data_IF_396390789244
#
_entry.id   IF_396390789244
#
_cell.length_a   1.000
_cell.length_b   1.000
_cell.length_c   1.000
_cell.angle_alpha   90.00
_cell.angle_beta   90.00
_cell.angle_gamma   90.00
#
_symmetry.space_group_name_H-M   'P 1'
#
loop_
_entity.id
_entity.type
_entity.pdbx_description
1 polymer ?
#
# COMPACT_ATOMS: atom_id res chain seq x y z
N UNK A 1 8.18 21.35 -5.22
CA UNK A 1 9.89 22.28 -6.13
C UNK A 1 10.30 22.21 -6.70
N UNK A 2 11.18 23.51 -7.67
CA UNK A 2 11.41 23.61 -8.86
C UNK A 2 13.35 23.64 -8.52
N UNK A 3 13.68 22.43 -8.98
CA UNK A 3 15.44 23.02 -8.85
C UNK A 3 15.81 22.90 -7.06
N UNK A 4 15.17 22.21 -6.16
CA UNK A 4 15.30 22.43 -4.93
C UNK A 4 14.86 24.20 -4.35
N UNK A 5 14.21 24.75 -5.30
CA UNK A 5 13.95 25.90 -4.54
C UNK A 5 12.03 25.75 -4.51
N UNK A 6 11.36 26.55 -3.71
CA UNK A 6 10.23 26.67 -3.20
C UNK A 6 9.38 27.19 -4.55
N UNK A 7 8.24 27.02 -5.24
CA UNK A 7 8.06 28.14 -6.09
C UNK A 7 6.30 28.38 -5.81
N UNK A 8 5.75 29.36 -6.08
CA UNK A 8 4.49 29.90 -6.20
C UNK A 8 3.76 30.18 -6.95
N UNK A 9 2.59 29.23 -7.70
CA UNK A 9 2.17 30.01 -8.83
C UNK A 9 0.36 30.82 -8.08
N UNK A 10 0.68 31.75 -8.73
CA UNK A 10 -0.72 32.50 -8.40
C UNK A 10 -1.43 32.54 -9.27
N UNK A 11 -2.64 32.28 -9.51
CA UNK A 11 -4.00 31.83 -10.18
C UNK A 11 -4.89 32.80 -9.96
N UNK A 12 -5.64 33.74 -10.89
CA UNK A 12 -6.89 34.57 -10.72
C UNK A 12 -7.92 33.60 -11.48
N UNK A 13 -8.88 32.77 -10.51
CA UNK A 13 -9.49 31.93 -10.49
C UNK A 13 -10.98 32.36 -10.28
N UNK A 14 -11.93 32.83 -12.01
CA UNK A 14 -12.62 33.51 -11.42
C UNK A 14 -13.99 32.46 -10.82
N UNK A 15 -14.73 33.09 -9.84
CA UNK A 15 -16.07 32.61 -9.44
C UNK A 15 -17.33 32.65 -10.50
N UNK A 16 -17.90 32.02 -10.68
CA UNK A 16 -19.01 31.96 -12.37
C UNK A 16 -20.35 31.45 -11.42
N UNK A 17 -21.34 32.31 -11.80
CA UNK A 17 -22.94 32.04 -11.65
C UNK A 17 -23.04 31.44 -12.44
N UNK A 18 -24.73 29.93 -12.17
CA UNK A 18 -24.95 29.26 -13.08
C UNK A 18 -26.14 30.39 -13.48
N UNK A 19 -26.39 30.52 -14.91
CA UNK A 19 -27.98 31.36 -14.77
C UNK A 19 -29.32 30.37 -14.92
N UNK A 20 -29.34 29.18 -15.31
CA UNK A 20 -30.41 28.35 -15.00
C UNK A 20 -30.68 27.60 -13.16
N UNK A 21 -29.60 27.34 -12.27
CA UNK A 21 -30.06 27.37 -10.74
C UNK A 21 -29.56 28.29 -10.29
N UNK A 22 -28.84 29.29 -10.84
CA UNK A 22 -28.19 30.50 -9.55
C UNK A 22 -27.62 30.11 -8.59
N UNK A 23 -27.00 29.10 -9.10
CA UNK A 23 -25.45 28.96 -8.01
C UNK A 23 -24.49 29.48 -8.24
N UNK A 24 -23.18 29.46 -7.84
CA UNK A 24 -22.34 29.71 -7.87
C UNK A 24 -21.11 28.78 -7.85
N UNK A 25 -20.35 28.96 -8.71
CA UNK A 25 -19.54 27.71 -8.36
C UNK A 25 -17.88 28.46 -9.38
N UNK A 26 -16.51 27.88 -8.50
CA UNK A 26 -15.58 28.26 -8.80
C UNK A 26 -14.97 27.76 -10.47
N UNK A 27 -14.46 28.30 -11.14
CA UNK A 27 -13.86 27.57 -12.30
C UNK A 27 -12.65 26.26 -11.93
N UNK A 28 -13.20 25.46 -12.87
CA UNK A 28 -12.37 23.97 -12.85
C UNK A 28 -10.86 24.66 -13.70
N UNK A 29 -9.59 24.75 -12.09
CA UNK A 29 -8.80 24.62 -13.38
C UNK A 29 -7.64 23.39 -13.48
N UNK A 30 -7.35 23.15 -14.41
CA UNK A 30 -6.98 21.91 -15.24
C UNK A 30 -5.48 21.52 -14.39
N UNK A 31 -4.87 20.86 -14.19
CA UNK A 31 -4.10 20.41 -13.25
C UNK A 31 -4.07 20.65 -11.80
N UNK A 32 -4.65 21.56 -11.68
CA UNK A 32 -4.87 22.23 -10.32
C UNK A 32 -6.06 21.19 -9.07
N UNK A 33 -5.28 20.74 -8.25
CA UNK A 33 -6.18 20.04 -6.91
C UNK A 33 -6.85 21.35 -6.78
N UNK A 34 -8.57 20.76 -6.50
CA UNK A 34 -9.24 21.81 -5.89
C UNK A 34 -9.40 22.45 -4.64
N UNK A 35 -9.10 21.15 -3.83
CA UNK A 35 -9.25 20.72 -2.44
C UNK A 35 -8.11 21.26 -1.68
N UNK A 36 -6.85 21.19 -2.20
CA UNK A 36 -5.55 21.70 -1.94
C UNK A 36 -4.91 22.74 -2.27
N UNK A 37 -5.16 23.62 -3.33
CA UNK A 37 -4.40 24.50 -3.77
C UNK A 37 -3.50 24.26 -4.31
N UNK A 38 -2.56 23.13 -4.70
CA UNK A 38 -1.73 22.50 -5.19
C UNK A 38 -1.66 22.02 -6.54
N UNK A 39 -0.44 21.86 -7.41
CA UNK A 39 -1.15 21.16 -8.95
C UNK A 39 -1.45 19.72 -8.35
N UNK A 40 -1.90 18.87 -9.66
CA UNK A 40 -1.70 17.56 -9.20
C UNK A 40 -0.13 16.74 -9.67
N UNK A 41 0.63 17.73 -10.37
CA UNK A 41 2.14 17.22 -10.34
C UNK A 41 2.78 16.97 -8.99
N UNK A 42 2.51 18.01 -8.23
CA UNK A 42 3.09 18.46 -6.93
C UNK A 42 2.66 17.37 -5.96
N UNK A 43 0.87 17.03 -6.12
CA UNK A 43 0.67 16.15 -4.99
C UNK A 43 0.79 14.78 -5.53
N UNK A 44 1.23 14.66 -6.55
CA UNK A 44 1.90 12.78 -7.31
C UNK A 44 2.76 12.74 -7.11
N UNK A 45 3.77 14.24 -6.64
CA UNK A 45 5.33 14.40 -6.16
C UNK A 45 5.54 13.74 -4.81
N UNK A 46 4.73 14.64 -3.96
CA UNK A 46 4.40 14.09 -2.56
C UNK A 46 4.03 12.67 -1.69
N UNK A 47 3.46 12.37 -3.14
CA UNK A 47 2.98 10.76 -2.53
C UNK A 47 3.88 9.57 -2.95
N UNK A 48 5.24 9.86 -3.95
CA UNK A 48 6.16 9.30 -4.78
C UNK A 48 7.22 9.42 -3.73
N UNK A 49 7.78 10.46 -2.85
CA UNK A 49 8.26 11.26 -1.97
C UNK A 49 8.33 10.53 -0.76
N UNK A 50 7.04 10.22 -0.15
CA UNK A 50 6.57 9.66 1.04
C UNK A 50 6.92 8.59 0.99
N UNK A 51 7.12 7.57 -0.17
CA UNK A 51 7.86 6.17 0.33
C UNK A 51 9.64 6.29 0.67
N UNK A 52 10.20 7.14 0.15
CA UNK A 52 11.23 7.56 0.62
C UNK A 52 11.54 8.04 2.07
N UNK A 53 11.04 9.00 1.87
CA UNK A 53 11.30 10.15 3.31
C UNK A 53 10.73 10.58 4.00
N UNK A 54 10.61 11.00 5.11
CA UNK A 54 9.73 10.88 6.16
C UNK A 54 8.80 12.54 5.89
N UNK A 55 7.82 12.39 6.26
CA UNK A 55 6.89 13.39 6.25
C UNK A 55 6.89 14.18 6.40
N UNK A 56 7.75 14.72 7.87
CA UNK A 56 8.28 15.60 7.99
C UNK A 56 9.19 16.47 7.44
N UNK A 57 10.46 16.30 6.41
CA UNK A 57 10.95 16.35 5.40
C UNK A 57 10.96 17.13 4.48
N UNK A 58 9.22 16.19 3.90
CA UNK A 58 8.79 16.55 2.91
C UNK A 58 7.92 17.54 3.06
N UNK A 59 6.80 17.93 4.02
CA UNK A 59 6.33 19.29 5.13
C UNK A 59 7.70 20.22 4.72
N UNK A 60 8.42 20.59 5.38
CA UNK A 60 9.49 21.49 5.08
C UNK A 60 9.94 21.72 3.92
N UNK A 61 10.19 20.79 3.18
CA UNK A 61 10.41 21.33 1.16
C UNK A 61 9.81 21.85 0.73
N UNK A 62 8.37 21.29 0.82
CA UNK A 62 7.17 22.04 0.55
C UNK A 62 6.33 23.12 1.01
N UNK A 63 6.76 23.27 1.89
CA UNK A 63 5.89 24.73 2.89
C UNK A 63 4.50 24.23 2.84
N UNK A 64 4.16 22.81 3.49
CA UNK A 64 3.00 22.73 3.83
C UNK A 64 3.45 22.22 5.12
N UNK A 65 1.79 21.65 5.80
CA UNK A 65 2.04 20.97 7.11
C UNK A 65 1.97 19.38 7.11
N UNK A 66 2.23 18.32 8.01
CA UNK A 66 2.94 17.17 7.81
C UNK A 66 1.98 16.36 7.98
N UNK A 67 0.39 16.36 7.98
CA UNK A 67 -1.11 15.98 7.90
C UNK A 67 -1.30 16.04 6.61
N UNK A 68 -0.67 17.24 5.99
CA UNK A 68 -1.56 17.29 4.84
C UNK A 68 -0.50 16.27 3.61
N UNK A 69 0.64 16.70 3.60
CA UNK A 69 1.47 15.08 2.93
C UNK A 69 1.53 13.65 3.80
N UNK A 70 0.76 13.66 4.87
CA UNK A 70 0.07 12.13 5.04
C UNK A 70 -1.25 11.97 4.67
N UNK A 71 -2.20 12.95 4.93
CA UNK A 71 -3.30 12.64 4.09
C UNK A 71 -3.26 12.47 2.30
N UNK A 72 -2.36 13.32 1.93
CA UNK A 72 -1.96 12.81 0.55
C UNK A 72 -1.10 11.46 -0.15
N UNK A 73 -0.24 11.07 0.87
CA UNK A 73 0.60 9.73 1.25
C UNK A 73 -0.42 8.63 0.90
N UNK A 74 -1.78 8.59 2.32
CA UNK A 74 -2.72 7.68 1.85
C UNK A 74 -3.62 7.20 0.87
N UNK A 75 -4.27 8.71 0.28
CA UNK A 75 -4.42 8.45 -1.25
C UNK A 75 -3.63 7.96 -2.23
N UNK A 76 -2.41 8.53 -2.26
CA UNK A 76 -1.18 7.38 -3.19
C UNK A 76 -1.52 6.14 -3.07
N UNK A 77 -1.13 5.57 -1.44
CA UNK A 77 -1.00 4.21 -1.78
C UNK A 77 -2.52 3.60 -2.08
N UNK A 78 -3.28 3.96 -1.62
CA UNK A 78 -4.93 3.40 -2.10
C UNK A 78 -5.05 3.52 -3.67
N UNK A 79 -4.34 4.24 -4.21
CA UNK A 79 -4.02 3.85 -5.81
C UNK A 79 -2.86 2.58 -5.82
N UNK A 80 -2.19 2.68 -5.45
CA UNK A 80 -1.41 1.53 -5.17
C UNK A 80 -1.80 0.68 -5.23
N UNK A 81 -3.03 0.40 -3.86
CA UNK A 81 -2.98 -0.95 -3.34
C UNK A 81 -4.20 -1.61 -4.78
N UNK A 82 -5.16 -0.70 -4.95
CA UNK A 82 -5.97 -1.15 -6.90
C UNK A 82 -5.31 -1.52 -7.64
N UNK A 83 -3.93 -0.81 -7.59
CA UNK A 83 -3.22 -1.57 -9.21
C UNK A 83 -2.22 -2.61 -8.66
N UNK A 84 -1.95 -3.18 -7.69
CA UNK A 84 -1.67 -4.12 -7.06
C UNK A 84 -2.12 -5.45 -7.63
N UNK A 85 -1.44 -6.55 -8.42
CA UNK A 85 -1.83 -7.68 -8.51
C UNK A 85 -0.86 -8.71 -7.23
N UNK A 86 -1.11 -9.63 -6.85
CA UNK A 86 -0.97 -10.55 -5.73
C UNK A 86 -0.74 -11.87 -6.94
N UNK A 87 0.94 -11.76 -7.11
CA UNK A 87 1.36 -12.97 -7.79
C UNK A 87 1.10 -14.25 -6.94
N UNK A 88 0.72 -15.28 -7.52
CA UNK A 88 0.45 -16.68 -6.44
C UNK A 88 2.06 -17.21 -6.74
N UNK A 89 2.92 -17.79 -5.70
CA UNK A 89 4.27 -17.68 -5.19
C UNK A 89 4.04 -19.07 -5.83
N UNK A 90 5.20 -19.49 -6.64
CA UNK A 90 5.32 -21.45 -6.64
C UNK A 90 5.74 -21.93 -5.32
N UNK A 91 6.30 -21.40 -4.36
CA UNK A 91 7.33 -21.51 -2.96
C UNK A 91 6.82 -20.44 -2.23
N UNK A 92 6.02 -20.66 -1.11
CA UNK A 92 5.26 -19.96 -0.55
C UNK A 92 5.89 -19.95 1.11
N UNK A 93 6.37 -18.64 1.45
CA UNK A 93 6.89 -18.65 2.53
C UNK A 93 5.73 -18.18 3.69
N UNK A 94 5.74 -18.45 4.78
CA UNK A 94 4.39 -18.01 5.80
C UNK A 94 5.97 -17.79 7.02
N UNK A 95 5.61 -16.41 7.95
CA UNK A 95 6.79 -16.39 8.71
C UNK A 95 5.71 -15.16 9.73
N UNK A 96 6.34 -14.06 10.20
CA UNK A 96 6.18 -13.12 11.75
C UNK A 96 7.09 -12.44 11.36
N UNK A 97 6.47 -11.10 11.30
CA UNK A 97 7.06 -9.44 11.88
C UNK A 97 6.23 -9.34 13.24
N UNK A 98 6.97 -8.49 14.29
CA UNK A 98 6.56 -7.99 14.95
C UNK A 98 7.07 -6.61 15.05
N UNK A 99 5.60 -5.49 14.73
CA UNK A 99 5.86 -4.24 14.44
C UNK A 99 5.44 -3.60 15.59
N UNK A 100 4.24 -3.31 15.78
CA UNK A 100 3.28 -3.04 17.63
C UNK A 100 2.68 -4.01 18.23
N UNK A 101 2.80 -5.41 16.88
CA UNK A 101 1.68 -6.16 17.43
C UNK A 101 2.37 -7.48 16.43
N UNK A 102 2.16 -8.94 16.34
CA UNK A 102 2.75 -9.69 15.36
C UNK A 102 1.96 -9.77 14.44
N UNK A 103 2.29 -9.84 13.31
CA UNK A 103 1.74 -9.95 11.64
C UNK A 103 2.47 -11.25 10.86
N UNK A 104 1.51 -11.33 10.19
CA UNK A 104 2.02 -12.97 9.32
C UNK A 104 2.90 -12.06 8.22
N UNK A 105 3.73 -12.99 7.50
CA UNK A 105 4.38 -12.25 6.47
C UNK A 105 4.34 -13.25 5.43
N UNK A 106 3.99 -13.16 4.40
CA UNK A 106 3.95 -13.98 2.91
C UNK A 106 5.05 -13.56 2.07
N UNK A 107 5.77 -14.69 1.79
CA UNK A 107 7.14 -14.60 0.88
C UNK A 107 6.41 -15.83 -0.42
N UNK A 108 7.35 -15.03 -1.38
CA UNK A 108 7.63 -15.53 -2.98
C UNK A 108 8.83 -16.07 -2.47
N UNK A 109 9.50 -17.32 -2.01
CA UNK A 109 10.92 -17.86 -1.50
C UNK A 109 11.83 -17.66 -2.87
N UNK A 110 10.94 -18.35 -3.66
CA UNK A 110 11.75 -18.56 -5.18
C UNK A 110 12.19 -17.26 -6.23
N UNK A 111 11.02 -16.08 -5.88
CA UNK A 111 11.49 -14.18 -6.17
C UNK A 111 12.24 -13.88 -5.36
N UNK A 112 12.45 -13.75 -3.83
CA UNK A 112 12.97 -13.44 -2.83
C UNK A 112 12.28 -12.07 -2.60
N UNK A 113 10.59 -12.06 -2.74
CA UNK A 113 9.91 -10.63 -2.79
C UNK A 113 8.87 -11.48 -1.70
N UNK A 114 8.22 -10.03 -1.12
CA UNK A 114 7.22 -9.77 -0.22
C UNK A 114 6.12 -9.92 -1.20
N UNK A 115 4.88 -10.96 -0.75
CA UNK A 115 3.84 -11.29 -1.49
C UNK A 115 2.67 -10.54 -0.52
N UNK A 116 2.38 -10.11 1.05
CA UNK A 116 2.03 -9.64 1.47
C UNK A 116 1.82 -9.30 3.22
N UNK A 117 1.51 -8.69 3.78
CA UNK A 117 1.75 -8.54 5.16
C UNK A 117 0.77 -8.61 5.95
N UNK A 118 -0.21 -9.86 6.38
CA UNK A 118 -1.99 -9.55 7.25
C UNK A 118 -1.37 -9.00 8.34
N UNK A 119 -3.10 -8.72 8.67
CA UNK A 119 -3.44 -8.03 9.63
C UNK A 119 -2.95 -8.34 11.16
N UNK A 120 -2.78 -9.68 11.17
CA UNK A 120 -2.36 -10.74 12.07
C UNK A 120 -2.28 -12.20 11.91
N UNK A 121 -1.40 -12.67 12.95
CA UNK A 121 -1.02 -14.10 12.27
C UNK A 121 -1.62 -15.46 12.72
N UNK A 122 -3.51 -14.86 13.26
CA UNK A 122 -3.98 -16.48 13.15
C UNK A 122 -4.51 -17.12 12.53
N UNK A 123 -4.98 -18.04 12.26
CA UNK A 123 -5.32 -19.34 11.39
C UNK A 123 -6.06 -18.65 10.51
N UNK A 124 -7.61 -17.98 11.04
CA UNK A 124 -8.51 -17.97 10.37
C UNK A 124 -8.15 -16.63 9.19
N UNK A 125 -7.15 -15.73 9.41
CA UNK A 125 -6.62 -14.48 8.81
C UNK A 125 -5.95 -15.39 7.15
N UNK A 126 -5.24 -16.33 7.75
CA UNK A 126 -4.00 -16.73 6.70
C UNK A 126 -5.10 -17.77 5.75
N UNK A 127 -6.10 -18.27 6.27
CA UNK A 127 -6.87 -19.04 5.66
C UNK A 127 -7.61 -18.62 4.37
N UNK A 128 -7.94 -17.18 5.13
CA UNK A 128 -8.62 -16.15 4.02
C UNK A 128 -7.74 -15.97 3.09
N UNK A 129 -6.37 -15.98 3.67
CA UNK A 129 -5.14 -15.14 2.50
C UNK A 129 -5.25 -16.29 1.44
N UNK A 130 -4.84 -17.43 1.77
CA UNK A 130 -4.69 -18.53 0.97
C UNK A 130 -5.99 -18.98 -0.06
N UNK A 131 -6.86 -18.10 0.20
CA UNK A 131 -8.53 -18.99 -0.20
C UNK A 131 -8.64 -17.41 -1.33
N UNK A 132 -8.07 -16.81 -1.11
CA UNK A 132 -8.29 -15.48 -2.00
C UNK A 132 -7.45 -15.11 -3.08
N UNK A 133 -6.33 -16.28 -3.35
CA UNK A 133 -5.21 -16.45 -4.40
C UNK A 133 -5.71 -16.82 -5.48
N UNK A 134 -5.29 -16.57 -6.77
CA UNK A 134 -6.07 -16.54 -7.78
C UNK A 134 -5.58 -18.16 -8.15
N UNK A 135 -4.58 -18.68 -8.34
CA UNK A 135 -4.22 -19.91 -8.38
C UNK A 135 -3.19 -20.81 -7.38
N UNK A 136 -4.29 -21.26 -5.99
CA UNK A 136 -3.49 -21.96 -5.55
C UNK A 136 -3.11 -23.74 -5.58
N UNK A 137 -3.39 -23.65 -6.63
CA UNK A 137 -2.73 -25.12 -7.34
C UNK A 137 -1.20 -24.55 -7.60
N UNK A 138 -1.10 -23.47 -8.22
CA UNK A 138 0.66 -23.22 -8.43
C UNK A 138 1.53 -23.54 -7.23
N UNK A 139 1.00 -23.51 -6.22
CA UNK A 139 2.15 -23.56 -4.63
C UNK A 139 1.91 -25.20 -4.59
N UNK A 140 3.63 -25.40 -4.78
CA UNK A 140 4.30 -26.60 -4.90
C UNK A 140 4.68 -27.22 -3.46
N UNK A 141 5.55 -26.27 -3.03
CA UNK A 141 6.00 -26.16 -1.43
C UNK A 141 5.63 -24.77 -0.63
N UNK A 142 5.47 -25.44 0.80
CA UNK A 142 5.28 -23.63 1.34
C UNK A 142 6.28 -24.36 2.65
N UNK A 143 6.58 -22.82 3.15
CA UNK A 143 7.73 -22.70 4.28
C UNK A 143 7.48 -21.88 5.50
N UNK A 144 7.39 -22.50 6.78
CA UNK A 144 6.81 -21.91 7.74
C UNK A 144 8.18 -21.95 8.84
N UNK A 145 7.69 -21.07 9.96
CA UNK A 145 8.24 -21.41 11.48
C UNK A 145 7.45 -23.18 11.65
N UNK A 146 7.89 -23.66 13.21
CA UNK A 146 6.96 -24.27 13.81
C UNK A 146 5.61 -23.58 14.39
N UNK A 147 5.19 -22.20 14.23
CA UNK A 147 3.57 -21.99 14.49
C UNK A 147 2.70 -23.13 14.10
N UNK A 148 2.33 -23.53 14.86
CA UNK A 148 0.90 -24.36 15.00
C UNK A 148 -0.42 -23.91 13.80
N UNK A 149 -0.48 -22.81 14.01
CA UNK A 149 -2.00 -22.57 12.95
C UNK A 149 -1.33 -22.17 11.64
N UNK A 150 -0.21 -21.64 11.12
CA UNK A 150 0.44 -21.75 10.10
C UNK A 150 0.31 -23.04 8.90
N UNK A 151 1.05 -24.47 9.69
CA UNK A 151 0.57 -25.62 9.50
C UNK A 151 -0.91 -26.46 8.97
N UNK A 152 -1.50 -25.83 9.81
CA UNK A 152 -3.01 -26.16 9.95
C UNK A 152 -3.62 -25.43 9.06
N UNK A 153 -3.17 -24.31 8.77
CA UNK A 153 -3.88 -23.25 7.42
C UNK A 153 -3.53 -23.68 6.31
N UNK A 154 -2.21 -24.23 6.07
CA UNK A 154 -1.76 -25.09 4.68
C UNK A 154 -2.33 -26.37 4.71
N UNK A 155 -2.27 -27.27 5.63
CA UNK A 155 -2.83 -27.90 5.46
C UNK A 155 -4.22 -28.31 5.16
N UNK A 156 -5.19 -26.99 5.49
CA UNK A 156 -6.87 -26.98 5.36
C UNK A 156 -6.65 -26.29 4.10
N UNK A 157 -6.01 -25.48 3.47
CA UNK A 157 -6.23 -24.92 2.20
C UNK A 157 -5.89 -25.52 1.19
N UNK A 158 -4.27 -26.11 1.30
CA UNK A 158 -3.34 -26.44 0.43
C UNK A 158 -3.05 -28.12 1.00
N UNK A 159 -3.82 -29.14 0.55
CA UNK A 159 -3.24 -30.01 1.26
C UNK A 159 -2.07 -30.87 0.21
N UNK A 160 -2.22 -30.44 -0.99
CA UNK A 160 -1.32 -31.14 -1.67
C UNK A 160 0.04 -30.56 -1.82
N UNK A 161 0.41 -29.50 -0.98
CA UNK A 161 1.69 -28.90 -0.96
C UNK A 161 2.41 -29.26 -0.17
N UNK A 162 3.82 -29.42 -0.53
CA UNK A 162 4.81 -29.83 0.25
C UNK A 162 4.92 -29.28 1.48
N UNK A 163 4.80 -29.55 2.87
CA UNK A 163 5.04 -28.43 3.70
C UNK A 163 6.47 -28.48 4.42
N UNK A 164 6.94 -27.58 4.19
CA UNK A 164 8.74 -27.58 5.20
C UNK A 164 8.70 -26.69 6.15
N UNK A 165 9.04 -26.96 7.25
CA UNK A 165 9.84 -26.73 8.50
C UNK A 165 10.82 -26.54 8.83
N UNK A 166 11.49 -24.56 8.73
CA UNK A 166 12.63 -24.15 8.68
C UNK A 166 13.24 -24.30 10.26
N UNK A 167 14.73 -24.73 9.84
CA UNK A 167 15.26 -25.27 10.95
C UNK A 167 16.01 -24.14 12.11
N UNK A 168 16.00 -22.85 11.78
CA UNK A 168 16.34 -21.60 12.35
C UNK A 168 15.81 -21.23 13.56
N UNK A 169 14.42 -21.98 14.11
CA UNK A 169 13.52 -21.77 15.22
C UNK A 169 13.62 -23.08 16.33
N UNK A 170 14.75 -23.57 16.15
CA UNK A 170 14.60 -25.29 16.94
C UNK A 170 15.53 -24.43 17.87
#
# INVERSE_FOLDING_TARGET
PSHGRAVAIHLDVPRLKCHDCVRTFTAVVPEVDADRQMTERLVRWIGRQSLEYPFTEIAKQVGIDEKTVRAIFGEYVAVLEKQYQRDTPVILGLDEIYLSRPRGVITNIGDRCLVDMLENRYKKTIVEFLRGLEHPEWIQAASTDMYRPYREAIQEVLPHVVHVVEKYHI
#
